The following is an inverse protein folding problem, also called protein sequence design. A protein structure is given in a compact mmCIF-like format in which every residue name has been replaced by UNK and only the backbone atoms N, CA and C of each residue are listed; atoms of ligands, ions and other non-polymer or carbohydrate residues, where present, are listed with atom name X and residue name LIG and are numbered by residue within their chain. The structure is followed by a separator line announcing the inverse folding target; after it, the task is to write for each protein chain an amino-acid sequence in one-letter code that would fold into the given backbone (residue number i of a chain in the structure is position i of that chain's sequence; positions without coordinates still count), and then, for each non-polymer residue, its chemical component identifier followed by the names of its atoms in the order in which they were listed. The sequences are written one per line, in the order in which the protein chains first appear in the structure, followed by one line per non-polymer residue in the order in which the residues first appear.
data_IF_583769375565
#
_entry.id   IF_583769375565
#
_cell.length_a   1.000
_cell.length_b   1.000
_cell.length_c   1.000
_cell.angle_alpha   90.00
_cell.angle_beta   90.00
_cell.angle_gamma   90.00
#
_symmetry.space_group_name_H-M   'P 1'
#
loop_
_entity.id
_entity.type
_entity.pdbx_description
1 polymer ?
#
# COMPACT_ATOMS: atom_id res chain seq x y z
N UNK A 1 13.03 10.77 4.41
CA UNK A 1 12.36 9.09 5.14
C UNK A 1 12.18 8.76 5.99
N UNK A 2 13.55 8.53 6.72
CA UNK A 2 14.03 8.01 8.12
C UNK A 2 12.69 9.39 9.28
N UNK A 3 12.39 11.01 9.48
CA UNK A 3 11.78 11.42 9.94
C UNK A 3 10.08 10.87 10.19
N UNK A 4 9.72 10.61 8.98
CA UNK A 4 8.69 9.96 8.92
C UNK A 4 8.07 8.50 9.37
N UNK A 5 9.24 7.77 9.52
CA UNK A 5 9.44 6.73 9.94
C UNK A 5 9.52 6.27 11.56
N UNK A 6 10.25 7.56 11.99
CA UNK A 6 10.36 8.04 13.45
C UNK A 6 9.58 8.45 13.93
N UNK A 7 8.71 9.28 13.37
CA UNK A 7 7.99 10.17 13.99
C UNK A 7 8.92 11.82 14.39
N UNK A 8 9.87 11.99 13.88
CA UNK A 8 10.74 12.79 14.57
C UNK A 8 11.75 13.68 13.40
N UNK A 9 11.81 14.95 14.06
CA UNK A 9 12.69 15.86 13.35
C UNK A 9 14.36 15.92 13.49
N UNK A 10 14.82 16.64 12.82
CA UNK A 10 16.52 16.43 13.29
C UNK A 10 17.01 16.88 14.39
N UNK A 11 16.29 17.71 15.38
CA UNK A 11 16.32 18.23 16.29
C UNK A 11 16.19 17.28 17.38
N UNK A 12 15.24 15.97 17.12
CA UNK A 12 14.58 15.20 17.95
C UNK A 12 12.99 15.05 18.54
N UNK A 13 12.76 16.31 17.87
CA UNK A 13 11.41 17.00 18.13
C UNK A 13 10.22 15.96 17.42
N UNK A 14 8.46 15.86 18.39
CA UNK A 14 8.02 15.11 17.65
C UNK A 14 7.37 15.57 16.60
N UNK A 15 6.95 14.70 15.82
CA UNK A 15 6.67 15.37 14.14
C UNK A 15 5.51 13.99 14.15
N UNK A 16 3.97 14.08 13.91
CA UNK A 16 2.93 13.43 13.43
C UNK A 16 3.23 13.65 11.90
N UNK A 17 3.57 12.21 11.35
CA UNK A 17 3.69 11.52 10.09
C UNK A 17 2.78 11.02 9.77
N UNK A 18 1.67 10.87 9.06
CA UNK A 18 1.17 9.55 8.30
C UNK A 18 1.53 9.49 7.06
N UNK A 19 1.25 10.57 6.45
CA UNK A 19 1.67 10.52 4.63
C UNK A 19 2.74 11.61 4.21
N UNK A 20 3.30 12.01 3.32
CA UNK A 20 4.51 12.52 2.68
C UNK A 20 4.50 12.84 1.01
N UNK A 21 5.16 14.13 0.69
CA UNK A 21 5.06 13.93 -0.64
C UNK A 21 6.53 14.81 -0.85
N UNK A 22 7.23 13.68 -1.90
CA UNK A 22 8.80 14.31 -2.39
C UNK A 22 8.59 15.20 -3.71
N UNK A 23 8.99 16.26 -3.58
CA UNK A 23 9.15 16.69 -5.11
C UNK A 23 10.47 16.65 -5.43
N UNK A 24 10.60 15.95 -6.60
CA UNK A 24 12.22 15.55 -6.81
C UNK A 24 12.76 16.88 -7.73
N UNK A 25 12.30 17.83 -8.14
CA UNK A 25 12.99 19.05 -8.99
C UNK A 25 12.69 20.03 -7.72
N UNK A 26 12.32 20.18 -6.60
CA UNK A 26 12.94 21.37 -5.61
C UNK A 26 13.93 20.66 -4.24
N UNK A 27 14.02 19.02 -4.50
CA UNK A 27 14.58 18.28 -2.90
C UNK A 27 13.71 18.40 -1.93
N UNK A 28 12.63 18.57 -2.11
CA UNK A 28 11.88 19.26 -1.00
C UNK A 28 10.71 17.82 -0.62
N UNK A 29 10.93 17.67 0.88
CA UNK A 29 9.75 16.77 1.46
C UNK A 29 8.48 17.65 2.23
N UNK A 30 7.55 17.52 1.72
CA UNK A 30 6.26 17.44 2.83
C UNK A 30 5.56 16.85 2.88
N UNK A 31 5.60 16.80 4.80
CA UNK A 31 4.72 16.08 5.39
C UNK A 31 3.54 16.41 5.62
N UNK A 32 2.41 15.28 6.00
CA UNK A 32 0.99 15.68 6.46
C UNK A 32 0.82 14.42 7.39
N UNK A 33 -0.20 15.33 7.94
CA UNK A 33 -1.00 14.59 9.61
C UNK A 33 -2.02 13.29 9.14
N UNK A 34 -2.55 13.08 8.23
CA UNK A 34 -3.21 12.55 7.62
C UNK A 34 -3.23 11.59 6.69
N UNK A 35 -3.92 10.32 6.26
CA UNK A 35 -3.52 9.57 5.16
C UNK A 35 -4.66 10.00 3.76
N UNK A 36 -4.04 9.46 2.47
CA UNK A 36 -5.24 9.81 1.30
C UNK A 36 -6.10 8.25 1.73
N UNK A 37 -7.16 8.30 1.00
CA UNK A 37 -8.03 7.21 0.79
C UNK A 37 -7.94 6.06 0.63
N UNK A 38 -8.62 4.84 0.64
CA UNK A 38 -9.80 4.91 1.18
C UNK A 38 -9.61 5.02 3.05
N UNK A 39 -7.86 4.82 3.15
CA UNK A 39 -7.54 4.61 4.92
C UNK A 39 -8.07 6.16 5.61
N UNK A 40 -8.19 7.36 4.85
CA UNK A 40 -8.08 8.62 5.55
C UNK A 40 -8.71 9.18 4.22
N UNK A 41 -8.87 10.71 4.33
CA UNK A 41 -9.60 11.81 4.36
C UNK A 41 -8.77 13.20 2.91
N UNK A 42 -7.88 12.35 2.75
CA UNK A 42 -6.85 13.21 1.53
C UNK A 42 -7.12 13.02 0.20
N UNK A 43 -7.68 13.88 -0.56
CA UNK A 43 -7.20 13.52 -2.14
C UNK A 43 -6.13 13.46 -2.70
N UNK A 44 -5.62 12.48 -3.50
CA UNK A 44 -4.57 12.40 -4.08
C UNK A 44 -4.70 13.20 -5.68
N UNK A 45 -3.42 13.58 -6.06
CA UNK A 45 -3.09 14.60 -7.34
C UNK A 45 -1.76 13.95 -7.97
N UNK A 46 -1.88 13.71 -9.33
CA UNK A 46 -0.59 13.00 -9.65
C UNK A 46 0.00 14.49 -10.06
N UNK A 47 0.97 15.00 -10.05
CA UNK A 47 1.80 15.67 -10.52
C UNK A 47 3.10 15.02 -10.89
N UNK A 48 3.67 15.53 -12.07
CA UNK A 48 5.18 15.16 -12.59
C UNK A 48 6.15 15.93 -11.54
N UNK A 49 7.07 14.33 -11.40
CA UNK A 49 8.42 14.79 -10.82
C UNK A 49 7.96 14.74 -9.15
N UNK A 50 7.11 14.66 -8.68
CA UNK A 50 6.50 14.59 -6.81
C UNK A 50 6.19 12.89 -7.12
N UNK A 51 6.95 12.08 -6.21
CA UNK A 51 5.54 10.78 -5.26
C UNK A 51 5.14 11.21 -4.26
N UNK A 52 4.06 10.47 -4.24
CA UNK A 52 3.62 10.50 -2.97
C UNK A 52 3.62 8.84 -1.87
N UNK A 53 4.00 9.11 -0.43
CA UNK A 53 4.15 7.60 0.55
C UNK A 53 3.39 7.90 1.39
N UNK A 54 3.54 6.73 2.09
CA UNK A 54 2.07 6.76 3.24
C UNK A 54 2.80 5.89 4.18
N UNK A 55 2.52 5.63 6.11
CA UNK A 55 3.11 4.40 5.99
C UNK A 55 1.37 3.74 6.39
N UNK A 56 1.58 2.46 6.87
CA UNK A 56 0.62 1.80 7.67
C UNK A 56 1.49 0.62 8.86
N UNK A 57 0.60 0.31 9.94
CA UNK A 57 1.15 -0.63 10.36
C UNK A 57 0.97 -1.79 10.57
N UNK A 58 2.30 -2.64 10.74
CA UNK A 58 1.75 -4.49 10.74
C UNK A 58 1.09 -4.50 11.49
N UNK A 59 0.25 -5.77 11.63
CA UNK A 59 -0.15 -5.89 13.25
C UNK A 59 1.31 -7.20 13.24
N UNK A 60 1.09 -7.34 15.13
CA UNK A 60 1.68 -8.03 15.92
C UNK A 60 2.49 -9.58 15.29
N UNK A 61 1.44 -10.00 13.99
CA UNK A 61 1.77 -11.16 14.15
C UNK A 61 2.24 -11.31 12.64
N UNK A 62 2.27 -10.04 11.93
CA UNK A 62 3.29 -9.73 10.83
C UNK A 62 4.72 -10.16 10.77
N UNK A 63 5.50 -10.37 9.79
CA UNK A 63 7.08 -10.75 9.79
C UNK A 63 7.82 -8.89 9.97
N UNK A 64 8.20 -8.76 11.08
CA UNK A 64 9.08 -8.02 11.44
C UNK A 64 10.09 -6.83 10.52
N UNK A 65 10.59 -8.01 9.40
CA UNK A 65 11.02 -7.94 8.53
C UNK A 65 10.71 -6.59 7.42
N UNK A 66 9.67 -7.05 7.55
CA UNK A 66 8.30 -6.05 6.62
C UNK A 66 8.29 -4.91 6.71
N UNK A 67 8.74 -4.67 8.29
CA UNK A 67 8.86 -3.17 8.46
C UNK A 67 9.41 -1.90 7.98
N UNK A 68 10.17 -2.01 6.57
CA UNK A 68 10.99 -1.57 6.09
C UNK A 68 10.78 -1.89 4.17
N UNK A 69 9.75 -2.29 4.33
CA UNK A 69 9.51 -2.98 2.56
C UNK A 69 8.41 -2.10 2.03
N UNK A 70 8.94 -1.76 1.09
CA UNK A 70 7.98 -0.69 -0.20
C UNK A 70 6.90 -1.57 -0.61
N UNK A 71 5.49 -1.28 -0.44
CA UNK A 71 4.55 -1.66 -1.40
C UNK A 71 4.48 -0.57 -2.06
N UNK A 72 4.35 -1.00 -3.56
CA UNK A 72 3.60 0.00 -4.91
C UNK A 72 2.00 -0.26 -4.22
N UNK A 73 0.95 1.16 -4.48
CA UNK A 73 -0.68 1.42 -4.68
C UNK A 73 -1.08 1.76 -6.04
N UNK A 74 -1.28 1.21 -6.33
CA UNK A 74 -2.41 1.11 -7.54
C UNK A 74 -3.85 2.23 -7.02
N UNK A 75 -4.02 3.11 -7.48
CA UNK A 75 -5.48 2.94 -7.58
C UNK A 75 -6.66 2.67 -8.54
N UNK A 76 -7.81 2.41 -8.61
CA UNK A 76 -8.51 1.64 -9.87
C UNK A 76 -8.16 0.74 -10.96
N UNK A 77 -6.96 -0.27 -10.04
CA UNK A 77 -6.90 -1.15 -10.89
C UNK A 77 -6.90 -2.56 -10.27
N UNK A 78 -7.25 -3.97 -10.67
CA UNK A 78 -7.35 -5.30 -10.83
C UNK A 78 -6.79 -5.73 -11.24
N UNK A 79 -6.29 -7.21 -11.03
CA UNK A 79 -5.41 -8.60 -11.06
C UNK A 79 -6.35 -9.76 -10.96
N UNK A 80 -6.75 -9.86 -12.79
CA UNK A 80 -7.70 -10.93 -13.00
C UNK A 80 -7.20 -12.57 -12.83
N UNK A 81 -7.35 -13.82 -12.37
CA UNK A 81 -7.41 -14.49 -12.90
C UNK A 81 -6.39 -15.37 -11.61
N UNK A 82 -5.60 -14.89 -10.69
CA UNK A 82 -4.59 -14.94 -9.49
C UNK A 82 -5.41 -15.13 -8.14
N UNK A 83 -6.25 -14.83 -7.86
CA UNK A 83 -7.10 -14.74 -6.42
C UNK A 83 -7.16 -16.18 -5.78
N UNK A 84 -6.38 -16.08 -5.05
CA UNK A 84 -6.31 -17.27 -4.16
C UNK A 84 -7.20 -17.57 -2.59
N UNK A 85 -7.16 -16.22 -1.77
CA UNK A 85 -7.89 -15.90 -0.80
C UNK A 85 -8.60 -14.89 -0.66
N UNK A 86 -9.98 -14.80 -0.84
CA UNK A 86 -10.85 -13.60 -0.14
C UNK A 86 -11.21 -13.05 0.88
N UNK A 87 -11.25 -12.30 2.09
CA UNK A 87 -11.54 -12.36 3.32
C UNK A 87 -11.84 -10.66 3.58
N UNK A 88 -12.75 -10.13 4.35
CA UNK A 88 -13.24 -8.99 4.66
C UNK A 88 -12.44 -8.01 5.69
N UNK A 89 -12.02 -7.08 5.24
CA UNK A 89 -11.43 -5.79 6.39
C UNK A 89 -12.17 -4.71 6.17
N UNK A 90 -11.85 -4.39 7.73
CA UNK A 90 -12.78 -2.65 7.55
C UNK A 90 -11.75 -1.69 6.98
N UNK A 91 -10.27 -1.88 6.50
CA UNK A 91 -9.07 -1.14 6.18
C UNK A 91 -8.36 -1.41 5.40
N UNK A 92 -7.69 -0.96 4.20
CA UNK A 92 -6.96 -1.34 3.11
C UNK A 92 -5.67 -1.61 3.70
N UNK A 93 -5.09 -1.21 5.42
CA UNK A 93 -4.11 -1.80 6.12
C UNK A 93 -4.47 -3.29 6.32
N UNK A 94 -5.16 -3.42 6.97
CA UNK A 94 -5.83 -4.67 7.20
C UNK A 94 -5.33 -5.73 6.12
N UNK A 95 -6.02 -5.56 4.84
CA UNK A 95 -5.53 -6.33 3.53
C UNK A 95 -4.50 -6.67 3.09
N UNK A 96 -3.47 -5.39 3.44
CA UNK A 96 -2.39 -5.77 3.40
C UNK A 96 -1.22 -6.81 4.33
N UNK A 97 -1.67 -6.61 5.44
CA UNK A 97 -1.30 -7.70 6.86
C UNK A 97 -2.20 -9.20 6.59
N UNK A 98 -3.20 -9.26 6.02
CA UNK A 98 -3.98 -10.50 5.80
C UNK A 98 -2.68 -11.18 4.82
N UNK A 99 -2.56 -10.50 3.38
CA UNK A 99 -2.01 -10.92 2.29
C UNK A 99 -0.30 -11.20 2.94
N UNK A 100 0.19 -10.84 4.01
CA UNK A 100 1.55 -10.82 4.69
C UNK A 100 1.40 -12.09 5.97
N UNK A 101 0.09 -12.85 5.94
CA UNK A 101 0.25 -13.87 6.95
C UNK A 101 -0.76 -15.15 5.99
N UNK A 102 -0.47 -14.54 4.86
CA UNK A 102 -1.05 -15.62 3.75
C UNK A 102 -0.28 -17.28 4.20
N UNK A 103 -0.95 -18.63 4.29
CA UNK A 103 0.51 -20.04 3.85
C UNK A 103 0.82 -19.95 2.89
N UNK A 104 0.62 -19.05 1.91
CA UNK A 104 1.10 -18.53 0.49
C UNK A 104 1.74 -17.35 0.20
N UNK A 105 3.13 -17.70 -0.77
CA UNK A 105 3.34 -16.47 -0.96
C UNK A 105 2.51 -15.37 -2.03
N UNK A 106 1.70 -14.48 -1.14
CA UNK A 106 1.36 -13.69 -1.59
C UNK A 106 1.53 -12.27 -2.47
N UNK A 107 1.64 -12.26 -3.57
CA UNK A 107 2.53 -11.36 -4.14
C UNK A 107 1.89 -9.90 -4.63
N UNK A 108 0.43 -9.95 -4.73
CA UNK A 108 -0.27 -8.84 -4.26
C UNK A 108 -1.47 -9.30 -3.92
N UNK A 109 -2.29 -7.72 -3.19
CA UNK A 109 -3.27 -7.66 -2.96
C UNK A 109 -4.59 -6.71 -3.40
N UNK A 110 -5.79 -6.79 -3.77
CA UNK A 110 -6.75 -6.04 -4.06
C UNK A 110 -7.93 -6.00 -2.40
N UNK A 111 -7.93 -4.41 -2.78
CA UNK A 111 -9.17 -3.57 -1.53
C UNK A 111 -10.44 -2.97 -1.97
N UNK A 112 -11.50 -3.87 -2.12
CA UNK A 112 -12.57 -3.22 -2.62
C UNK A 112 -13.33 -2.56 -1.51
N UNK A 113 -13.26 -1.64 -1.18
CA UNK A 113 -13.57 -0.75 0.17
C UNK A 113 -15.02 -0.08 0.38
N UNK A 114 -15.71 -0.06 -0.81
CA UNK A 114 -17.06 -0.39 -0.19
C UNK A 114 -18.13 -1.24 0.40
N UNK A 115 -17.31 -2.23 0.15
CA UNK A 115 -17.68 -3.90 0.61
C UNK A 115 -16.60 -4.40 1.67
N UNK A 116 -15.88 -3.60 1.69
CA UNK A 116 -14.25 -4.06 2.73
C UNK A 116 -13.77 -5.73 2.06
N UNK A 117 -14.20 -5.51 1.01
CA UNK A 117 -13.34 -7.29 0.50
C UNK A 117 -11.79 -7.01 0.18
N UNK A 118 -11.57 -8.02 0.41
CA UNK A 118 -9.86 -7.98 0.42
C UNK A 118 -9.63 -9.44 -0.55
N UNK A 119 -8.96 -9.00 -1.50
CA UNK A 119 -8.56 -10.60 -2.27
C UNK A 119 -6.92 -10.14 -2.28
N UNK A 120 -6.15 -11.18 -2.07
CA UNK A 120 -4.94 -11.90 -2.13
C UNK A 120 -4.88 -13.10 -3.37
N UNK A 121 -3.60 -12.54 -4.12
CA UNK A 121 -3.11 -12.66 -5.07
C UNK A 121 -1.56 -14.01 -5.44
N UNK A 122 -1.57 -14.76 -6.01
CA UNK A 122 -0.07 -15.41 -6.05
C UNK A 122 0.42 -14.61 -7.24
N UNK A 123 -0.09 -14.20 -8.06
CA UNK A 123 0.69 -13.40 -9.00
C UNK A 123 0.59 -11.66 -8.75
N UNK A 124 0.90 -10.37 -9.47
CA UNK A 124 1.56 -9.20 -9.52
C UNK A 124 1.32 -8.95 -10.87
N UNK A 125 0.59 -7.54 -10.72
CA UNK A 125 0.48 -6.71 -12.25
C UNK A 125 2.10 -6.52 -13.17
N UNK A 126 3.37 -7.22 -12.62
CA UNK A 126 4.57 -7.28 -12.78
C UNK A 126 4.44 -8.46 -13.51
N UNK A 127 4.29 -9.74 -12.92
CA UNK A 127 4.20 -10.87 -13.11
C UNK A 127 3.09 -11.29 -14.16
N UNK A 128 2.22 -10.85 -14.22
CA UNK A 128 1.16 -11.04 -15.24
C UNK A 128 0.40 -9.63 -15.92
N UNK A 129 0.93 -8.96 -16.46
CA UNK A 129 0.83 -7.58 -16.85
C UNK A 129 -0.89 -7.89 -18.16
N UNK A 130 -0.70 -8.67 -18.78
CA UNK A 130 -1.89 -8.77 -19.64
C UNK A 130 -2.96 -9.09 -18.94
N UNK A 131 -3.07 -9.26 -17.37
CA UNK A 131 -4.25 -9.55 -16.79
C UNK A 131 -4.60 -8.28 -16.02
N UNK A 132 -3.35 -7.04 -15.55
CA UNK A 132 -3.77 -6.55 -14.99
C UNK A 132 -4.32 -5.07 -15.77
N UNK A 133 -5.65 -4.29 -14.99
CA UNK A 133 -6.35 -3.51 -15.66
C UNK A 133 -6.99 -2.88 -14.61
N UNK A 134 -7.88 -2.11 -14.72
CA UNK A 134 -9.13 -1.11 -14.48
C UNK A 134 -10.34 -2.17 -13.84
N UNK A 135 -11.10 -2.15 -12.95
CA UNK A 135 -11.95 -2.35 -12.31
C UNK A 135 -13.23 -2.36 -13.51
N UNK A 136 -14.32 -3.36 -13.58
CA UNK A 136 -15.48 -2.93 -14.41
C UNK A 136 -16.43 -2.17 -13.23
N UNK A 137 -17.67 -1.98 -13.88
CA UNK A 137 -18.65 -0.81 -13.80
C UNK A 137 -18.50 -0.06 -12.11
N UNK A 138 -17.05 0.99 -12.54
CA UNK A 138 -17.06 1.67 -11.26
C UNK A 138 -16.58 0.93 -9.86
N UNK A 139 -16.45 -0.21 -9.83
CA UNK A 139 -15.78 -0.41 -8.35
C UNK A 139 -14.62 -0.04 -7.83
N UNK A 140 -15.17 0.64 -6.41
CA UNK A 140 -13.67 1.41 -5.93
C UNK A 140 -12.83 0.32 -4.87
N UNK A 141 -11.63 0.22 -6.01
CA UNK A 141 -10.90 -0.79 -5.73
C UNK A 141 -9.40 -0.09 -5.56
N UNK A 142 -8.54 -0.78 -4.75
CA UNK A 142 -7.18 -0.31 -5.01
C UNK A 142 -6.34 -1.85 -4.70
N UNK A 143 -5.11 -1.53 -5.71
CA UNK A 143 -4.16 -3.17 -5.89
C UNK A 143 -3.42 -2.72 -5.16
N UNK A 144 -2.50 -3.54 -4.38
CA UNK A 144 -1.06 -3.59 -4.07
C UNK A 144 -0.14 -4.42 -4.27
N UNK A 145 0.99 -4.41 -4.68
CA UNK A 145 1.70 -4.63 -5.23
C UNK A 145 3.37 -5.37 -3.90
N UNK A 146 2.82 -6.34 -3.27
CA UNK A 146 3.58 -6.69 -1.46
C UNK A 146 5.21 -6.70 -2.24
N UNK A 147 5.84 -5.77 -1.12
CA UNK A 147 6.99 -5.33 -1.53
C UNK A 147 7.62 -6.28 -0.51
N UNK A 148 6.91 -7.03 0.44
CA UNK A 148 7.81 -8.07 1.14
C UNK A 148 7.93 -9.13 1.14
N UNK A 149 8.42 -9.67 -0.21
CA UNK A 149 8.34 -11.29 -0.60
C UNK A 149 9.83 -11.46 -0.16
N UNK A 150 10.01 -12.81 0.52
CA UNK A 150 11.47 -13.04 0.89
C UNK A 150 11.73 -13.62 -0.55
N UNK A 151 12.90 -13.16 -1.31
CA UNK A 151 13.70 -14.02 -2.16
C UNK A 151 13.80 -15.35 -1.72
N UNK A 152 13.25 -16.70 -2.19
CA UNK A 152 14.13 -17.78 -1.85
C UNK A 152 15.23 -17.61 -2.13
N UNK A 153 16.29 -17.95 -1.07
CA UNK A 153 17.58 -17.84 -0.88
C UNK A 153 18.05 -18.90 -2.01
#
# INVERSE_FOLDING_TARGET
MEICSSNRDGDGRLVICASFTYDHVKFKCSIYKRKSGPDGDLDKETTPGKRFFEKFCLDEDSPNQCAGAQFVRIDDSILSGYAKNTSIHSTMAGCINQCLKEEFICKSAMYFYDEGECITNVESGQTSPEDFGSPDDGDKVVYFSNGCIQSES
#
